data_IF_653025476671
#
_entry.id   IF_653025476671
#
_cell.length_a   1.000
_cell.length_b   1.000
_cell.length_c   1.000
_cell.angle_alpha   90.00
_cell.angle_beta   90.00
_cell.angle_gamma   90.00
#
_symmetry.space_group_name_H-M   'P 1'
#
loop_
_entity.id
_entity.type
_entity.pdbx_description
1 polymer ?
#
# COMPACT_ATOMS: atom_id res chain seq x y z
N UNK A 1 -8.50 -31.45 12.22
CA UNK A 1 -8.58 -30.77 11.62
C UNK A 1 -7.52 -29.39 11.47
N UNK A 2 -6.48 -29.60 10.64
CA UNK A 2 -5.26 -28.33 10.71
C UNK A 2 -5.96 -27.06 10.53
N UNK A 3 -5.96 -25.67 11.08
CA UNK A 3 -6.54 -24.66 10.81
C UNK A 3 -5.20 -24.18 9.57
N UNK A 4 -6.03 -23.63 8.56
CA UNK A 4 -5.41 -23.29 7.04
C UNK A 4 -4.30 -21.71 8.30
N UNK A 5 -2.92 -21.84 7.96
CA UNK A 5 -2.48 -20.28 8.12
C UNK A 5 -2.88 -19.08 7.12
N UNK A 6 -2.99 -18.15 7.61
CA UNK A 6 -3.37 -16.95 7.08
C UNK A 6 -2.29 -17.05 5.95
N UNK A 7 -2.99 -16.50 4.92
CA UNK A 7 -2.28 -16.51 3.22
C UNK A 7 -1.13 -15.04 3.36
N UNK A 8 0.01 -14.74 2.79
CA UNK A 8 0.71 -14.01 3.15
C UNK A 8 1.06 -13.37 1.99
N UNK A 9 1.04 -11.91 1.71
CA UNK A 9 1.29 -11.13 0.30
C UNK A 9 2.54 -10.38 0.74
N UNK A 10 3.36 -10.31 -0.07
CA UNK A 10 4.42 -9.45 0.01
C UNK A 10 4.43 -8.54 -1.17
N UNK A 11 5.21 -7.14 -0.86
CA UNK A 11 5.58 -6.11 -1.84
C UNK A 11 6.46 -5.32 -1.56
N UNK A 12 7.40 -4.22 -2.38
CA UNK A 12 8.54 -3.50 -2.26
C UNK A 12 8.57 -2.66 -3.15
N UNK A 13 9.94 -1.69 -2.67
CA UNK A 13 9.84 -0.96 -4.02
C UNK A 13 10.65 -1.42 -4.90
N UNK A 14 11.15 -0.50 -5.79
CA UNK A 14 11.74 -0.52 -6.61
C UNK A 14 13.07 -1.65 -6.83
N UNK A 15 13.70 -0.32 -5.81
CA UNK A 15 15.42 -1.18 -5.31
C UNK A 15 15.48 -1.84 -4.05
N UNK A 16 14.32 -2.39 -3.74
CA UNK A 16 14.39 -3.56 -2.71
C UNK A 16 14.68 -2.93 -1.39
N UNK A 17 14.99 -1.77 -1.24
CA UNK A 17 15.79 -1.20 0.19
C UNK A 17 14.43 -1.64 1.25
N UNK A 18 12.81 -1.40 0.69
CA UNK A 18 12.02 -1.42 1.41
C UNK A 18 11.30 -2.77 1.77
N UNK A 19 10.82 -3.58 2.27
CA UNK A 19 9.97 -4.63 1.90
C UNK A 19 8.90 -4.39 2.95
N UNK A 20 7.73 -5.07 2.26
CA UNK A 20 6.59 -5.58 3.61
C UNK A 20 6.28 -7.08 2.86
N UNK A 21 5.34 -7.23 3.89
CA UNK A 21 3.71 -7.98 4.02
C UNK A 21 2.99 -7.62 5.02
N UNK A 22 1.93 -8.61 4.27
CA UNK A 22 0.53 -8.32 5.12
C UNK A 22 -0.16 -10.06 5.33
N UNK A 23 -0.97 -10.20 6.01
CA UNK A 23 -1.30 -11.45 6.02
C UNK A 23 -3.17 -11.45 5.82
N UNK A 24 -3.55 -12.22 5.32
CA UNK A 24 -5.07 -12.70 4.68
C UNK A 24 -5.51 -12.08 4.36
N UNK A 25 -6.56 -11.42 3.61
CA UNK A 25 -7.48 -10.32 2.40
C UNK A 25 -7.41 -9.36 2.87
N UNK A 26 -6.90 -8.25 1.80
CA UNK A 26 -7.25 -6.70 2.00
C UNK A 26 -9.00 -6.79 2.44
N UNK A 27 -8.71 -5.40 2.96
CA UNK A 27 -10.48 -5.16 2.92
C UNK A 27 -10.91 -5.17 1.92
N UNK A 28 -10.28 -3.91 0.81
CA UNK A 28 -10.55 -4.22 -0.32
C UNK A 28 -9.20 -3.30 -1.02
N UNK A 29 -9.78 -3.52 -2.75
CA UNK A 29 -8.46 -3.49 -4.08
C UNK A 29 -9.19 -2.40 -4.75
N UNK A 30 -9.40 -0.86 -5.27
CA UNK A 30 -9.50 -0.42 -5.53
C UNK A 30 -8.67 0.92 -6.45
N UNK A 31 -9.22 1.02 -7.60
CA UNK A 31 -8.64 2.47 -8.26
C UNK A 31 -9.31 3.92 -7.62
N UNK A 32 -8.22 4.73 -7.77
CA UNK A 32 -8.57 6.10 -7.33
C UNK A 32 -8.47 7.07 -7.96
N UNK A 33 -9.06 8.18 -8.48
CA UNK A 33 -8.98 8.94 -9.51
C UNK A 33 -8.83 10.40 -9.42
N UNK A 34 -8.98 10.04 -7.70
CA UNK A 34 -8.47 11.69 -7.88
C UNK A 34 -7.27 12.86 -7.59
N UNK A 35 -7.59 13.86 -7.87
CA UNK A 35 -6.48 14.81 -7.99
C UNK A 35 -5.03 14.20 -7.63
N UNK A 36 -5.12 14.49 -6.49
CA UNK A 36 -4.18 13.95 -5.12
C UNK A 36 -3.39 12.84 -5.88
N UNK A 37 -4.04 11.86 -5.96
CA UNK A 37 -3.53 10.52 -5.85
C UNK A 37 -2.92 10.46 -7.34
N UNK A 38 -3.51 11.03 -7.92
CA UNK A 38 -2.99 11.31 -9.62
C UNK A 38 -1.39 12.12 -9.47
N UNK A 39 -1.32 12.87 -9.02
CA UNK A 39 -0.39 13.53 -8.92
C UNK A 39 0.93 12.70 -7.68
N UNK A 40 -0.01 12.25 -7.01
CA UNK A 40 1.45 11.56 -5.85
C UNK A 40 2.00 10.70 -6.57
N UNK A 41 1.17 9.92 -7.63
CA UNK A 41 1.80 8.55 -8.24
C UNK A 41 2.06 8.98 -9.83
N UNK A 42 1.80 10.55 -10.46
CA UNK A 42 2.26 10.86 -11.96
C UNK A 42 1.71 9.98 -12.87
N UNK A 43 0.36 8.98 -12.60
CA UNK A 43 -0.76 8.58 -13.54
C UNK A 43 -1.94 8.69 -13.56
N UNK A 44 -2.85 8.74 -14.22
CA UNK A 44 -4.20 8.86 -14.60
C UNK A 44 -5.33 8.45 -13.47
N UNK A 45 -4.69 7.03 -12.79
CA UNK A 45 -5.37 6.73 -11.76
C UNK A 45 -4.18 5.79 -10.32
N UNK A 46 -4.61 5.90 -9.79
CA UNK A 46 -3.67 5.10 -8.52
C UNK A 46 -4.63 3.52 -7.84
N UNK A 47 -4.05 2.59 -7.66
CA UNK A 47 -4.51 1.54 -7.41
C UNK A 47 -4.20 0.98 -5.99
N UNK A 48 -5.10 1.07 -5.10
CA UNK A 48 -4.38 0.75 -3.50
C UNK A 48 -5.24 -0.37 -2.91
N UNK A 49 -4.02 -1.05 -2.26
CA UNK A 49 -5.00 -2.23 -1.85
C UNK A 49 -4.86 -1.81 0.17
N UNK A 50 -6.29 -1.49 0.30
CA UNK A 50 -6.67 -1.50 1.70
C UNK A 50 -6.46 -2.94 2.60
N UNK A 51 -5.48 -2.41 3.81
CA UNK A 51 -5.06 -3.67 4.84
C UNK A 51 -5.95 -2.58 6.19
N UNK A 52 -5.92 -3.41 6.66
CA UNK A 52 -5.88 -2.93 8.52
C UNK A 52 -4.47 -3.13 8.89
N UNK A 53 -4.43 -2.09 10.11
CA UNK A 53 -3.13 -1.96 10.12
C UNK A 53 -2.30 -3.23 10.90
N UNK A 54 -2.64 -4.01 11.42
CA UNK A 54 -2.67 -5.03 12.27
C UNK A 54 -2.16 -6.15 11.25
N UNK A 55 -2.55 -6.10 10.16
CA UNK A 55 -2.37 -7.08 9.13
C UNK A 55 -1.10 -6.97 8.43
N UNK A 56 -0.60 -5.84 8.71
CA UNK A 56 0.80 -5.42 7.74
C UNK A 56 2.12 -4.88 9.04
N UNK A 57 3.00 -5.53 8.04
CA UNK A 57 4.35 -4.80 8.78
C UNK A 57 5.57 -4.91 7.45
N UNK A 58 6.10 -3.91 7.79
CA UNK A 58 7.59 -3.68 7.10
C UNK A 58 8.62 -4.98 7.67
N UNK A 59 9.51 -5.63 6.58
CA UNK A 59 9.74 -6.60 6.72
C UNK A 59 11.25 -5.99 7.29
N UNK A 60 11.99 -5.09 6.23
CA UNK A 60 12.82 -4.45 5.62
C UNK A 60 12.75 -2.62 5.32
N UNK A 61 13.42 -2.30 6.07
CA UNK A 61 13.79 -0.84 5.78
C UNK A 61 12.46 0.46 6.69
N UNK A 62 12.67 1.51 6.20
CA UNK A 62 11.75 2.16 6.43
C UNK A 62 11.55 3.54 5.63
N UNK A 63 10.47 3.38 5.31
CA UNK A 63 9.65 4.87 4.35
C UNK A 63 10.00 6.27 4.64
N UNK A 64 9.92 6.93 3.74
CA UNK A 64 10.14 8.70 4.18
C UNK A 64 8.96 8.61 4.04
N UNK A 65 8.29 10.05 4.52
CA UNK A 65 6.71 10.41 4.29
C UNK A 65 6.85 11.90 4.40
N UNK A 66 5.76 12.31 3.53
CA UNK A 66 5.39 13.38 2.95
C UNK A 66 4.11 13.81 3.59
N UNK A 67 3.74 14.61 4.55
CA UNK A 67 2.58 14.99 4.91
C UNK A 67 2.01 15.87 4.01
N UNK A 68 1.07 15.32 3.00
CA UNK A 68 0.56 15.74 1.41
C UNK A 68 -0.72 16.48 1.91
N UNK A 69 -1.36 16.63 2.75
CA UNK A 69 -2.08 18.00 3.49
C UNK A 69 -2.37 17.34 4.81
N UNK A 70 -3.10 17.95 5.68
CA UNK A 70 -3.41 17.81 7.26
C UNK A 70 -4.21 16.65 7.43
N UNK A 71 -3.73 15.63 7.93
CA UNK A 71 -4.09 14.73 8.42
C UNK A 71 -3.83 13.60 7.07
N UNK A 72 -3.08 13.67 5.84
CA UNK A 72 -2.91 12.37 5.12
C UNK A 72 -1.24 12.52 4.83
N UNK A 73 -0.59 11.29 5.25
CA UNK A 73 0.48 11.08 5.19
C UNK A 73 0.48 10.02 3.62
N UNK A 74 1.56 9.95 2.83
CA UNK A 74 2.62 9.32 1.67
C UNK A 74 3.64 8.91 2.03
N UNK A 75 3.93 7.86 2.37
CA UNK A 75 5.22 6.80 2.17
C UNK A 75 5.41 6.86 0.95
N UNK A 76 6.70 6.87 0.73
CA UNK A 76 7.79 6.56 -0.30
C UNK A 76 9.74 6.11 0.14
N UNK A 77 10.10 5.49 -0.75
CA UNK A 77 11.39 5.02 -0.12
C UNK A 77 12.42 5.48 -1.01
N UNK A 78 12.75 6.27 0.08
CA UNK A 78 14.10 7.52 0.04
C UNK A 78 14.81 7.32 -0.67
N UNK A 79 15.02 6.21 -1.17
CA UNK A 79 16.18 5.71 -1.82
C UNK A 79 15.87 6.17 -3.21
N UNK A 80 15.00 4.98 -4.16
CA UNK A 80 14.54 5.38 -5.11
C UNK A 80 13.17 5.59 -5.77
N UNK A 81 12.60 6.31 -4.52
CA UNK A 81 11.44 7.21 -4.54
C UNK A 81 9.85 6.58 -5.08
N UNK A 82 10.09 5.07 -5.07
CA UNK A 82 8.93 4.40 -5.03
C UNK A 82 7.71 4.93 -4.05
N UNK A 83 6.96 5.30 -4.63
CA UNK A 83 5.07 5.11 -3.92
C UNK A 83 4.96 3.87 -2.73
N UNK A 84 5.22 3.92 -1.48
CA UNK A 84 4.67 2.85 -0.84
C UNK A 84 3.34 2.83 -0.50
N UNK A 85 2.95 3.80 0.38
CA UNK A 85 1.66 3.61 0.78
C UNK A 85 0.77 5.18 1.32
N UNK A 86 -0.13 4.74 1.74
CA UNK A 86 -1.11 6.38 2.16
C UNK A 86 -1.77 5.53 3.07
N UNK A 87 -1.24 6.64 4.42
CA UNK A 87 -2.63 6.97 5.53
C UNK A 87 -3.18 8.15 5.74
N UNK A 88 -4.35 8.16 6.37
CA UNK A 88 -5.12 9.26 6.32
C UNK A 88 -5.85 9.26 7.28
N UNK A 89 -6.34 10.43 8.45
CA UNK A 89 -6.88 10.22 9.70
C UNK A 89 -8.35 9.77 9.40
N UNK A 90 -9.13 9.91 8.05
CA UNK A 90 -10.41 9.57 7.72
C UNK A 90 -10.01 7.99 7.61
N UNK A 91 -9.32 7.11 7.62
CA UNK A 91 -8.85 5.85 7.96
C UNK A 91 -7.88 5.37 9.09
N UNK A 92 -8.20 5.32 9.84
CA UNK A 92 -6.92 5.24 11.12
C UNK A 92 -6.18 4.23 11.54
N UNK A 93 -7.47 3.48 11.20
CA UNK A 93 -6.80 2.03 11.05
C UNK A 93 -6.26 0.51 9.71
N UNK A 94 -6.53 2.27 8.86
CA UNK A 94 -6.20 1.17 7.88
C UNK A 94 -4.78 2.01 7.00
N UNK A 95 -3.91 1.12 6.37
CA UNK A 95 -2.89 1.49 5.45
C UNK A 95 -3.46 0.72 4.30
N UNK A 96 -3.15 1.80 3.12
CA UNK A 96 -3.28 2.11 1.65
C UNK A 96 -2.59 1.49 1.12
N UNK A 97 -1.91 0.40 0.57
CA UNK A 97 -0.88 0.30 -0.05
C UNK A 97 -0.96 0.21 -1.73
N UNK A 98 0.19 0.82 -2.38
CA UNK A 98 -0.05 1.04 -3.88
C UNK A 98 0.12 -0.44 -4.87
N UNK A 99 -0.63 -0.73 -5.31
CA UNK A 99 -1.01 -2.15 -5.83
C UNK A 99 0.49 -2.87 -6.47
N UNK A 100 0.90 -1.28 -7.35
CA UNK A 100 1.86 -2.10 -7.92
C UNK A 100 3.08 -2.69 -6.98
N UNK A 101 3.03 -2.22 -5.78
CA UNK A 101 4.78 -2.82 -5.28
C UNK A 101 4.31 -4.10 -4.75
N UNK A 102 2.83 -4.81 -4.60
CA UNK A 102 3.11 -6.29 -4.54
C UNK A 102 3.75 -7.09 -5.04
N UNK A 103 4.85 -8.10 -4.99
CA UNK A 103 5.57 -8.84 -5.69
C UNK A 103 4.43 -9.49 -7.21
N UNK A 104 3.11 -10.24 -6.34
CA UNK A 104 1.98 -11.30 -7.56
C UNK A 104 1.02 -9.90 -7.52
N UNK A 105 0.81 -9.07 -8.42
CA UNK A 105 -0.26 -7.85 -8.15
C UNK A 105 -1.43 -8.43 -8.86
N UNK A 106 -1.37 -9.37 -9.28
CA UNK A 106 -2.50 -10.60 -10.25
C UNK A 106 -3.56 -11.25 -9.26
N UNK A 107 -2.60 -11.70 -8.22
CA UNK A 107 -3.63 -12.45 -6.83
C UNK A 107 -4.57 -11.55 -6.02
N UNK A 108 -4.41 -9.91 -6.41
CA UNK A 108 -5.66 -8.95 -5.62
C UNK A 108 -6.00 -8.12 -6.76
N UNK A 109 -6.68 -8.62 -7.45
CA UNK A 109 -7.27 -7.36 -8.82
C UNK A 109 -8.00 -6.56 -8.60
N UNK A 110 -7.85 -5.08 -8.97
CA UNK A 110 -8.87 -4.06 -8.55
C UNK A 110 -10.32 -4.59 -9.00
N UNK A 111 -11.26 -4.42 -7.72
CA UNK A 111 -12.87 -4.34 -7.66
C UNK A 111 -13.50 -3.47 -8.13
N UNK A 112 -13.04 -2.49 -8.34
CA UNK A 112 -14.16 -1.10 -8.37
C UNK A 112 -12.91 0.73 -8.14
N UNK A 113 -14.15 1.49 -8.11
CA UNK A 113 -13.21 2.51 -8.66
C UNK A 113 -13.43 3.40 -7.77
#
# INVERSE_FOLDING_TARGET
MSAKKPEITRGRCQCRNIEYEFEGKPKWVMHCHCESCRRAVSSALATYVGVDIGQFRYLKGEPAVYESSPGVKRYFCPNCGSPMAYAGERWPKEVHLFHGTLENPEQWPPTGH
#
